data_IF_506161601460
#
_entry.id   IF_506161601460
#
_cell.length_a   1.000
_cell.length_b   1.000
_cell.length_c   1.000
_cell.angle_alpha   90.00
_cell.angle_beta   90.00
_cell.angle_gamma   90.00
#
_symmetry.space_group_name_H-M   'P 1'
#
loop_
_entity.id
_entity.type
_entity.pdbx_description
1 polymer ?
#
# COMPACT_ATOMS: atom_id res chain seq x y z
N UNK A 1 -14.26 -21.31 24.18
CA UNK A 1 -15.39 -20.26 23.74
C UNK A 1 -14.42 -19.58 22.60
N UNK A 2 -15.29 -19.10 21.70
CA UNK A 2 -14.37 -17.89 20.35
C UNK A 2 -13.59 -16.81 20.93
N UNK A 3 -12.80 -16.32 20.59
CA UNK A 3 -12.74 -14.81 21.56
C UNK A 3 -13.58 -14.22 20.37
N UNK A 4 -14.37 -13.12 20.85
CA UNK A 4 -15.16 -11.58 20.60
C UNK A 4 -14.21 -10.60 20.76
N UNK A 5 -13.42 -10.11 19.47
CA UNK A 5 -13.22 -8.60 19.63
C UNK A 5 -13.80 -8.13 20.40
N UNK A 6 -13.10 -6.59 21.00
CA UNK A 6 -13.92 -5.63 21.79
C UNK A 6 -14.46 -4.57 20.79
N UNK A 7 -14.96 -4.90 19.45
CA UNK A 7 -15.35 -3.64 18.85
C UNK A 7 -16.53 -2.89 18.86
N UNK A 8 -16.79 -1.44 19.60
CA UNK A 8 -18.22 -0.75 19.41
C UNK A 8 -18.10 0.37 18.73
N UNK A 9 -19.20 0.35 17.90
CA UNK A 9 -19.72 1.67 16.90
C UNK A 9 -19.81 2.80 17.70
N UNK A 10 -19.21 3.90 16.75
CA UNK A 10 -19.32 5.19 17.99
C UNK A 10 -19.61 6.22 16.53
N UNK A 11 -20.24 7.19 16.83
CA UNK A 11 -20.95 8.25 16.08
C UNK A 11 -20.12 8.62 15.22
N UNK A 12 -18.43 9.19 16.13
CA UNK A 12 -17.36 9.19 14.90
C UNK A 12 -16.91 8.02 13.74
N UNK A 13 -16.81 7.03 14.31
CA UNK A 13 -16.55 5.81 13.43
C UNK A 13 -17.73 6.05 11.71
N UNK A 14 -19.22 6.06 12.55
CA UNK A 14 -20.16 6.06 11.73
C UNK A 14 -20.01 7.60 10.14
N UNK A 15 -19.43 8.94 10.65
CA UNK A 15 -19.15 9.93 10.52
C UNK A 15 -17.61 9.78 9.62
N UNK A 16 -17.15 9.22 10.10
CA UNK A 16 -15.54 8.62 8.99
C UNK A 16 -16.37 7.59 7.88
N UNK A 17 -16.65 7.47 8.32
CA UNK A 17 -17.52 5.82 7.12
C UNK A 17 -18.36 6.65 6.01
N UNK A 18 -18.97 7.63 6.57
CA UNK A 18 -19.77 8.37 5.73
C UNK A 18 -19.05 9.54 4.85
N UNK A 19 -18.29 9.75 5.34
CA UNK A 19 -17.44 10.83 5.00
C UNK A 19 -15.94 9.90 3.84
N UNK A 20 -15.57 8.97 4.23
CA UNK A 20 -14.74 8.08 2.97
C UNK A 20 -15.72 7.12 2.11
N UNK A 21 -17.00 7.31 2.01
CA UNK A 21 -17.72 6.48 1.43
C UNK A 21 -17.85 8.28 -0.04
N UNK A 22 -18.64 8.87 0.91
CA UNK A 22 -18.43 10.15 -0.53
C UNK A 22 -16.92 10.82 -0.93
N UNK A 23 -15.69 10.87 -0.52
CA UNK A 23 -14.67 10.64 -1.23
C UNK A 23 -14.66 9.87 -2.36
N UNK A 24 -14.85 8.48 -1.85
CA UNK A 24 -14.82 7.28 -3.36
C UNK A 24 -15.62 7.73 -4.38
N UNK A 25 -16.76 8.11 -3.77
CA UNK A 25 -17.57 8.23 -5.04
C UNK A 25 -17.27 9.13 -5.77
N UNK A 26 -16.99 10.39 -4.99
CA UNK A 26 -16.09 11.62 -5.68
C UNK A 26 -14.86 10.80 -6.63
N UNK A 27 -14.18 10.58 -6.19
CA UNK A 27 -12.75 9.54 -7.06
C UNK A 27 -13.23 8.56 -8.38
N UNK A 28 -14.05 8.06 -8.02
CA UNK A 28 -14.35 7.14 -8.94
C UNK A 28 -15.59 7.74 -10.16
N UNK A 29 -15.75 9.32 -10.03
CA UNK A 29 -16.68 9.83 -11.08
C UNK A 29 -15.34 10.24 -11.59
N UNK A 30 -15.01 11.42 -11.33
CA UNK A 30 -13.98 11.84 -11.59
C UNK A 30 -12.89 11.56 -12.47
N UNK A 31 -12.24 10.00 -12.35
CA UNK A 31 -11.14 9.43 -12.71
C UNK A 31 -11.27 8.19 -13.25
N UNK A 32 -12.09 7.91 -14.29
CA UNK A 32 -12.62 6.81 -14.97
C UNK A 32 -11.33 5.60 -14.87
N UNK A 33 -10.41 6.41 -15.92
CA UNK A 33 -9.06 5.53 -15.83
C UNK A 33 -8.05 5.42 -14.35
N UNK A 34 -8.66 5.79 -12.65
CA UNK A 34 -7.68 5.46 -11.51
C UNK A 34 -7.60 4.29 -11.79
N UNK A 35 -7.66 2.85 -12.42
CA UNK A 35 -7.07 1.69 -12.53
C UNK A 35 -6.00 1.37 -14.18
N UNK A 36 -4.87 2.45 -14.11
CA UNK A 36 -4.20 2.14 -15.30
C UNK A 36 -3.19 1.47 -14.45
N UNK A 37 -2.68 0.47 -15.47
CA UNK A 37 -1.48 -0.38 -14.96
C UNK A 37 -0.08 0.69 -14.06
N UNK A 38 0.19 1.82 -15.02
CA UNK A 38 1.24 2.88 -14.37
C UNK A 38 0.54 3.49 -12.89
N UNK A 39 -0.81 3.66 -12.63
CA UNK A 39 -1.01 4.36 -11.30
C UNK A 39 -0.77 3.33 -10.89
N UNK A 40 -1.32 1.93 -10.62
CA UNK A 40 -1.10 0.56 -9.42
C UNK A 40 -0.09 0.45 -9.55
N UNK A 41 0.78 0.29 -10.31
CA UNK A 41 2.04 0.46 -9.84
C UNK A 41 2.96 1.35 -9.56
N UNK A 42 2.48 2.60 -9.67
CA UNK A 42 3.00 3.38 -8.82
C UNK A 42 2.50 3.71 -7.41
N UNK A 43 1.40 3.88 -7.09
CA UNK A 43 0.56 3.50 -5.84
C UNK A 43 1.27 2.33 -4.70
N UNK A 44 1.24 0.96 -5.26
CA UNK A 44 2.00 -0.22 -4.79
C UNK A 44 3.84 0.03 -4.55
N UNK A 45 4.62 0.65 -5.20
CA UNK A 45 5.70 1.25 -4.75
C UNK A 45 5.35 1.81 -3.67
N UNK A 46 4.49 3.18 -3.44
CA UNK A 46 4.84 4.19 -2.22
C UNK A 46 3.93 2.86 -1.30
N UNK A 47 2.97 2.22 -1.22
CA UNK A 47 2.82 1.20 -0.02
C UNK A 47 4.00 0.55 0.83
N UNK A 48 4.44 0.00 -0.63
CA UNK A 48 5.55 -0.86 0.05
C UNK A 48 6.73 -0.21 1.01
N UNK A 49 7.21 0.74 0.34
CA UNK A 49 8.79 2.09 0.89
C UNK A 49 7.84 2.40 2.01
N UNK A 50 6.14 3.40 2.28
CA UNK A 50 5.64 3.79 3.23
C UNK A 50 5.82 2.67 4.66
N UNK A 51 5.24 1.49 4.32
CA UNK A 51 4.74 0.10 5.18
C UNK A 51 6.42 -0.11 5.56
N UNK A 52 7.19 -0.63 4.82
CA UNK A 52 8.86 -0.48 5.06
C UNK A 52 9.49 0.59 6.14
N UNK A 53 9.13 1.71 5.99
CA UNK A 53 9.68 2.72 6.44
C UNK A 53 8.95 2.83 8.11
N UNK A 54 7.86 2.41 8.35
CA UNK A 54 7.36 2.16 9.29
C UNK A 54 8.50 1.08 10.53
N UNK A 55 8.69 0.34 9.56
CA UNK A 55 9.61 -0.92 10.13
C UNK A 55 11.13 -0.59 10.32
N UNK A 56 11.66 1.06 10.29
CA UNK A 56 12.88 1.11 9.82
C UNK A 56 13.48 0.96 9.13
N UNK A 57 12.74 0.49 7.99
CA UNK A 57 13.64 0.39 6.62
C UNK A 57 14.02 1.73 5.84
N UNK A 58 15.67 2.00 5.94
CA UNK A 58 16.38 3.43 5.55
C UNK A 58 15.99 3.54 4.19
N UNK A 59 15.49 3.01 3.14
CA UNK A 59 15.46 3.35 1.81
C UNK A 59 14.25 4.23 1.25
N UNK A 60 14.83 4.83 0.29
CA UNK A 60 13.99 5.76 0.02
C UNK A 60 13.48 5.69 -1.43
N UNK A 61 12.19 6.06 -1.53
CA UNK A 61 11.04 5.75 -2.42
C UNK A 61 11.98 5.75 -3.74
N UNK A 62 12.58 6.37 -4.15
CA UNK A 62 13.69 6.21 -5.67
C UNK A 62 14.40 4.75 -5.32
N UNK A 63 14.93 4.53 -4.38
CA UNK A 63 15.64 3.03 -4.05
C UNK A 63 14.92 2.18 -4.57
N UNK A 64 13.88 2.35 -3.47
CA UNK A 64 12.52 1.20 -3.47
C UNK A 64 12.27 1.15 -5.23
N UNK A 65 11.86 2.21 -5.74
CA UNK A 65 11.22 1.73 -6.84
C UNK A 65 12.53 1.32 -7.51
N UNK A 66 13.71 1.46 -7.70
CA UNK A 66 15.22 0.80 -8.14
C UNK A 66 15.05 -0.37 -7.90
N UNK A 67 15.28 -0.93 -6.94
CA UNK A 67 14.99 -2.10 -6.39
C UNK A 67 13.94 -3.08 -7.36
N UNK A 68 12.82 -2.80 -7.19
CA UNK A 68 11.53 -3.29 -7.78
C UNK A 68 11.40 -3.08 -9.65
N UNK A 69 12.48 -2.21 -9.80
CA UNK A 69 12.69 -2.25 -11.58
C UNK A 69 14.06 -2.79 -11.94
N UNK A 70 15.02 -4.01 -10.89
CA UNK A 70 16.08 -4.84 -11.20
C UNK A 70 16.94 -3.44 -11.44
N UNK A 71 16.81 -2.47 -10.95
CA UNK A 71 18.43 -1.48 -11.01
C UNK A 71 19.31 -1.50 -9.99
N UNK A 72 20.48 -1.31 -10.33
CA UNK A 72 21.80 -1.55 -8.98
C UNK A 72 21.64 -0.19 -8.25
N UNK A 73 21.32 -0.76 -6.68
CA UNK A 73 20.81 0.23 -5.71
C UNK A 73 21.86 -0.35 -3.99
N UNK A 74 22.86 1.27 -4.12
CA UNK A 74 23.46 0.99 -2.38
C UNK A 74 22.50 0.72 -1.48
N UNK A 75 22.55 0.22 -0.57
CA UNK A 75 22.02 -0.07 0.66
C UNK A 75 22.49 -1.43 1.65
N UNK A 76 21.84 -1.75 2.60
CA UNK A 76 21.99 -2.95 3.64
C UNK A 76 21.52 -4.29 2.29
N UNK A 77 21.76 -5.08 2.57
CA UNK A 77 21.22 -6.44 1.65
C UNK A 77 20.04 -7.06 2.27
N UNK A 78 19.49 -6.56 3.53
CA UNK A 78 18.76 -7.25 4.17
C UNK A 78 17.55 -6.16 3.65
N UNK A 79 17.73 -4.99 3.75
CA UNK A 79 16.42 -4.05 3.93
C UNK A 79 16.30 -4.40 1.86
N UNK A 80 16.74 -4.38 1.14
CA UNK A 80 16.59 -4.43 -0.13
C UNK A 80 16.14 -5.83 -0.87
N UNK A 81 16.14 -7.17 0.25
CA UNK A 81 15.54 -8.25 0.26
C UNK A 81 14.10 -8.22 1.13
N UNK A 82 13.81 -6.91 2.09
CA UNK A 82 12.91 -7.02 2.62
C UNK A 82 11.42 -6.18 1.66
N UNK A 83 11.87 -5.32 0.80
CA UNK A 83 11.35 -4.49 -0.69
C UNK A 83 11.00 -6.25 -1.60
N UNK A 84 12.24 -6.56 -2.13
CA UNK A 84 11.56 -8.11 -2.65
C UNK A 84 10.49 -8.71 -2.34
N UNK A 85 10.71 -8.97 -1.18
CA UNK A 85 9.44 -9.96 -0.41
C UNK A 85 8.49 -9.31 -0.12
N UNK A 86 8.37 -7.81 0.18
CA UNK A 86 7.15 -7.25 0.16
C UNK A 86 6.57 -7.03 -1.18
N UNK A 87 7.44 -6.87 -2.22
CA UNK A 87 7.30 -6.72 -3.42
C UNK A 87 5.96 -7.76 -3.83
N UNK A 88 6.27 -9.81 -3.73
CA UNK A 88 5.85 -10.26 -4.07
C UNK A 88 4.99 -10.51 -3.31
N UNK A 89 5.37 -10.85 -1.70
CA UNK A 89 3.85 -10.72 -1.28
C UNK A 89 2.20 -9.82 -1.77
N UNK A 90 2.97 -8.42 -1.91
CA UNK A 90 1.42 -7.46 -2.33
C UNK A 90 1.40 -8.46 -3.63
N UNK A 91 2.35 -8.98 -4.52
CA UNK A 91 2.27 -9.32 -6.30
C UNK A 91 1.19 -10.54 -5.67
N UNK A 92 1.04 -11.36 -5.07
CA UNK A 92 0.48 -12.57 -4.27
C UNK A 92 -0.97 -11.94 -3.82
N UNK A 93 -0.83 -10.99 -3.07
CA UNK A 93 -2.38 -10.71 -2.53
C UNK A 93 -3.17 -10.04 -3.60
N UNK A 94 -2.82 -9.77 -5.00
CA UNK A 94 -3.80 -9.18 -5.68
C UNK A 94 -4.24 -10.30 -6.57
N UNK A 95 -5.18 -11.68 -5.71
CA UNK A 95 -5.69 -12.62 -6.24
C UNK A 95 -7.04 -11.01 -6.96
N UNK A 96 -7.19 -11.42 -8.27
CA UNK A 96 -8.42 -10.62 -8.99
C UNK A 96 -9.90 -10.06 -8.17
N UNK A 97 -9.21 -8.57 -8.95
CA UNK A 97 -10.58 -7.68 -9.47
C UNK A 97 -10.19 -7.24 -10.79
#
# INVERSE_FOLDING_TARGET
MAYTPPFTITNDILNLVAEISVMLGRLEVANPDLMSPQLRRGNRIKTIQASLAIENNTLSLEQVTAVINGKRVLGLPREIQEVNNAFDAYERLSLRI
#
